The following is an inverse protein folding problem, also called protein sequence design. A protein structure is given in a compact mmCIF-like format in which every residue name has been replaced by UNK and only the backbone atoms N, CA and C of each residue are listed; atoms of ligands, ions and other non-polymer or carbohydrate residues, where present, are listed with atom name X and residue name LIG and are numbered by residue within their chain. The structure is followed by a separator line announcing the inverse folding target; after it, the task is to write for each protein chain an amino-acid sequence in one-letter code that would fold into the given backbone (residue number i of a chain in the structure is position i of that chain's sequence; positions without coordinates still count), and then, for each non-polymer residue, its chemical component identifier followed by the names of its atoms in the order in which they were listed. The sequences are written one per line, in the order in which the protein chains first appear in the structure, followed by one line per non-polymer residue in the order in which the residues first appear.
data_IF_994574285679
#
_entry.id   IF_994574285679
#
_cell.length_a   1.000
_cell.length_b   1.000
_cell.length_c   1.000
_cell.angle_alpha   90.00
_cell.angle_beta   90.00
_cell.angle_gamma   90.00
#
_symmetry.space_group_name_H-M   'P 1'
#
loop_
_entity.id
_entity.type
_entity.pdbx_description
1 polymer ?
#
# COMPACT_ATOMS: atom_id res chain seq x y z
N UNK A 1 6.16 -18.24 -6.29
CA UNK A 1 6.93 -18.76 -4.89
C UNK A 1 7.00 -20.12 -4.94
N UNK A 2 7.45 -21.29 -4.53
CA UNK A 2 7.46 -22.66 -4.54
C UNK A 2 8.00 -22.76 -2.83
N UNK A 3 6.98 -23.05 -2.39
CA UNK A 3 6.63 -23.08 -1.17
C UNK A 3 7.04 -24.42 -1.05
N UNK A 4 8.47 -24.39 -0.71
CA UNK A 4 8.55 -26.31 -0.62
C UNK A 4 8.20 -27.09 0.59
N UNK A 5 8.34 -26.03 1.75
CA UNK A 5 7.46 -25.95 3.18
C UNK A 5 7.47 -24.91 3.50
N UNK A 6 6.58 -24.53 4.49
CA UNK A 6 6.16 -22.88 5.03
C UNK A 6 7.90 -22.67 6.42
N UNK A 7 8.66 -23.25 6.45
CA UNK A 7 9.81 -22.66 6.84
C UNK A 7 11.10 -21.63 6.13
N UNK A 8 11.41 -22.47 4.67
CA UNK A 8 12.49 -22.42 4.14
C UNK A 8 11.77 -21.70 2.65
N UNK A 9 11.94 -20.30 2.28
CA UNK A 9 11.87 -20.02 1.17
C UNK A 9 12.96 -19.82 0.34
N UNK A 10 12.19 -19.18 -0.78
CA UNK A 10 13.62 -19.29 -1.59
C UNK A 10 13.39 -18.76 -3.23
N UNK A 11 13.91 -17.68 -3.97
CA UNK A 11 13.13 -16.99 -5.23
C UNK A 11 13.96 -18.01 -6.47
N UNK A 12 13.07 -18.82 -6.91
CA UNK A 12 13.22 -19.75 -8.28
C UNK A 12 12.49 -18.81 -9.41
N UNK A 13 13.59 -19.17 -10.58
CA UNK A 13 12.93 -18.64 -11.76
C UNK A 13 12.97 -19.79 -12.58
N UNK A 14 12.00 -19.73 -13.49
CA UNK A 14 11.65 -20.91 -14.29
C UNK A 14 11.83 -20.42 -15.70
N UNK A 15 11.72 -21.70 -17.08
CA UNK A 15 11.98 -20.95 -18.44
C UNK A 15 10.43 -21.62 -18.77
N UNK A 16 10.02 -20.23 -18.99
CA UNK A 16 8.78 -20.15 -19.23
C UNK A 16 8.11 -21.31 -20.51
N UNK A 17 8.50 -21.66 -21.00
CA UNK A 17 8.59 -22.79 -22.76
C UNK A 17 8.72 -24.37 -21.77
N UNK A 18 9.17 -24.24 -20.98
CA UNK A 18 9.87 -25.98 -20.59
C UNK A 18 9.29 -26.12 -19.37
N UNK A 19 9.24 -25.18 -18.31
CA UNK A 19 8.62 -25.20 -16.82
C UNK A 19 10.40 -25.39 -16.20
N UNK A 20 11.29 -25.59 -16.90
CA UNK A 20 12.51 -25.99 -16.74
C UNK A 20 13.34 -25.20 -15.62
N UNK A 21 13.43 -25.21 -14.17
CA UNK A 21 14.37 -24.47 -13.62
C UNK A 21 15.51 -24.13 -13.77
N UNK A 22 15.75 -22.25 -14.14
CA UNK A 22 16.82 -21.93 -14.73
C UNK A 22 17.76 -21.70 -13.40
N UNK A 23 17.11 -21.09 -12.69
CA UNK A 23 18.29 -21.23 -11.08
C UNK A 23 17.42 -20.79 -10.01
N UNK A 24 18.26 -21.00 -8.59
CA UNK A 24 17.57 -21.04 -7.55
C UNK A 24 18.36 -19.87 -6.41
N UNK A 25 17.27 -19.52 -5.82
CA UNK A 25 18.41 -18.19 -4.78
C UNK A 25 18.73 -18.74 -3.31
N UNK A 26 19.90 -18.71 -2.97
CA UNK A 26 20.10 -18.91 -1.44
C UNK A 26 18.75 -18.77 -0.83
N UNK A 27 18.35 -19.43 0.57
CA UNK A 27 17.17 -19.08 1.53
C UNK A 27 16.88 -17.88 1.69
N UNK A 28 15.72 -17.61 1.40
CA UNK A 28 14.91 -16.01 2.24
C UNK A 28 14.75 -16.32 3.63
N UNK A 29 15.55 -16.09 4.54
CA UNK A 29 15.32 -16.49 5.96
C UNK A 29 14.28 -16.13 6.76
N UNK A 30 13.43 -17.23 7.26
CA UNK A 30 12.50 -16.47 7.98
C UNK A 30 10.89 -15.60 7.82
N UNK A 31 11.49 -15.34 6.47
CA UNK A 31 10.24 -14.90 5.38
C UNK A 31 9.11 -15.48 5.38
N UNK A 32 8.05 -14.44 6.06
CA UNK A 32 6.75 -14.84 6.14
C UNK A 32 5.72 -14.39 5.35
N UNK A 33 6.07 -13.52 4.74
CA UNK A 33 5.20 -12.76 3.13
C UNK A 33 6.66 -12.26 2.77
N UNK A 34 6.31 -12.04 1.12
CA UNK A 34 6.93 -11.47 -0.06
C UNK A 34 5.88 -10.65 -0.59
N UNK A 35 5.34 -9.83 0.27
CA UNK A 35 4.64 -9.15 -0.98
C UNK A 35 4.74 -8.22 -2.31
N UNK A 36 6.05 -8.17 -2.28
CA UNK A 36 6.83 -7.30 -3.97
C UNK A 36 8.07 -7.93 -4.41
N UNK A 37 7.60 -8.32 -5.52
CA UNK A 37 8.70 -8.95 -6.49
C UNK A 37 8.30 -8.01 -7.90
N UNK A 38 9.54 -7.22 -8.04
CA UNK A 38 10.08 -6.00 -9.33
C UNK A 38 11.30 -7.12 -9.62
N UNK A 39 11.13 -7.03 -10.96
CA UNK A 39 12.39 -6.99 -11.85
C UNK A 39 12.32 -5.94 -12.79
N UNK A 40 13.57 -5.71 -12.70
CA UNK A 40 14.32 -4.12 -13.21
C UNK A 40 15.46 -4.40 -14.05
N UNK A 41 16.27 -4.74 -15.39
CA UNK A 41 16.95 -4.64 -16.11
C UNK A 41 17.57 -6.14 -15.96
N UNK A 42 18.61 -6.19 -15.16
CA UNK A 42 19.54 -7.60 -14.59
C UNK A 42 19.51 -7.97 -12.70
N UNK A 43 18.16 -7.38 -12.49
CA UNK A 43 18.04 -7.50 -10.93
C UNK A 43 16.40 -7.83 -10.92
N UNK A 44 16.09 -8.24 -9.51
CA UNK A 44 15.14 -9.04 -8.82
C UNK A 44 15.23 -8.82 -7.26
N UNK A 45 14.26 -7.25 -7.26
CA UNK A 45 13.88 -6.47 -5.71
C UNK A 45 12.86 -7.84 -5.11
N UNK A 46 12.75 -8.10 -3.99
CA UNK A 46 11.95 -8.58 -3.02
C UNK A 46 11.72 -7.32 -1.73
N UNK A 47 10.35 -7.47 -1.83
CA UNK A 47 9.83 -6.69 -0.61
C UNK A 47 9.41 -8.18 0.47
N UNK A 48 10.48 -8.03 1.40
CA UNK A 48 9.84 -9.31 2.67
C UNK A 48 9.42 -8.69 3.65
N UNK A 49 8.23 -9.00 4.08
CA UNK A 49 7.25 -8.42 5.16
C UNK A 49 6.64 -6.98 4.86
N UNK A 50 6.39 -6.10 5.75
CA UNK A 50 5.89 -5.13 5.91
C UNK A 50 4.13 -5.11 5.41
N UNK A 51 3.71 -4.24 5.27
CA UNK A 51 2.33 -4.05 4.70
C UNK A 51 1.92 -5.37 3.65
N UNK A 52 0.73 -6.21 4.15
CA UNK A 52 0.59 -7.15 3.19
C UNK A 52 -1.27 -6.75 3.48
N UNK A 53 -1.90 -7.10 1.81
CA UNK A 53 -3.46 -7.35 2.11
C UNK A 53 -3.31 -8.46 2.41
N UNK A 54 -4.20 -9.46 3.21
CA UNK A 54 -5.03 -10.31 3.74
C UNK A 54 -6.21 -10.59 3.17
N UNK A 55 -6.60 -11.53 2.24
CA UNK A 55 -7.91 -11.61 1.83
C UNK A 55 -8.39 -12.87 2.65
N UNK A 56 -9.64 -13.02 2.60
CA UNK A 56 -9.94 -13.98 3.91
C UNK A 56 -11.85 -14.16 3.70
N UNK A 57 -12.50 -15.35 3.65
CA UNK A 57 -13.54 -15.54 4.20
C UNK A 57 -13.57 -15.64 5.97
N UNK A 58 -14.55 -15.45 5.92
CA UNK A 58 -14.85 -15.78 7.37
C UNK A 58 -16.41 -16.07 7.37
N UNK A 59 -16.65 -17.37 8.04
CA UNK A 59 -17.81 -17.96 8.31
C UNK A 59 -18.20 -17.52 9.38
N UNK A 60 -19.46 -16.85 9.79
CA UNK A 60 -19.60 -16.80 11.30
C UNK A 60 -21.25 -17.03 11.85
N UNK A 61 -21.67 -18.02 12.80
CA UNK A 61 -22.22 -18.96 12.94
C UNK A 61 -23.60 -18.41 13.40
N UNK A 62 -24.83 -17.63 13.31
CA UNK A 62 -25.86 -16.81 14.03
C UNK A 62 -26.34 -17.52 14.83
N UNK A 63 -27.35 -16.93 15.58
CA UNK A 63 -27.63 -17.89 17.02
C UNK A 63 -29.24 -18.46 16.89
N UNK A 64 -29.66 -18.44 15.16
CA UNK A 64 -30.52 -19.28 14.49
C UNK A 64 -30.12 -20.41 13.64
N UNK A 65 -28.74 -20.94 14.41
CA UNK A 65 -27.86 -21.63 13.77
C UNK A 65 -27.72 -21.55 11.66
N UNK A 66 -28.14 -20.34 11.59
CA UNK A 66 -27.42 -19.96 9.98
C UNK A 66 -26.43 -19.57 10.00
N UNK A 67 -25.62 -19.23 8.57
CA UNK A 67 -24.36 -18.67 8.34
C UNK A 67 -24.60 -17.13 7.81
N UNK A 68 -23.56 -16.43 8.50
CA UNK A 68 -22.73 -14.89 7.55
C UNK A 68 -21.88 -15.26 6.91
N UNK A 69 -21.25 -15.20 5.62
CA UNK A 69 -20.47 -14.99 4.98
C UNK A 69 -20.24 -13.61 4.78
N UNK A 70 -18.77 -13.69 5.46
CA UNK A 70 -18.21 -12.23 5.02
C UNK A 70 -17.01 -12.69 4.21
N UNK A 71 -16.74 -11.42 3.37
CA UNK A 71 -15.37 -11.68 2.59
C UNK A 71 -14.57 -10.49 3.47
N UNK A 72 -13.19 -10.81 3.88
CA UNK A 72 -12.68 -9.34 4.57
C UNK A 72 -11.60 -9.31 3.97
N UNK A 73 -11.12 -7.76 4.26
CA UNK A 73 -9.69 -7.65 3.55
C UNK A 73 -8.98 -6.90 4.83
N UNK A 74 -8.00 -7.00 4.80
CA UNK A 74 -6.96 -6.30 6.14
C UNK A 74 -5.95 -5.99 5.69
N UNK A 75 -5.52 -5.62 6.09
CA UNK A 75 -3.96 -4.83 6.36
C UNK A 75 -2.61 -5.31 7.04
N UNK A 76 -2.13 -6.18 7.38
CA UNK A 76 -1.13 -6.87 8.14
C UNK A 76 -0.07 -6.57 8.01
N UNK A 77 1.14 -5.40 8.88
CA UNK A 77 2.40 -5.77 8.89
C UNK A 77 3.13 -6.64 9.00
N UNK A 78 3.52 -7.63 8.46
CA UNK A 78 4.13 -8.89 9.15
C UNK A 78 5.72 -8.59 8.75
N UNK A 79 6.11 -9.14 10.20
CA UNK A 79 7.55 -9.36 10.33
C UNK A 79 8.40 -10.74 9.75
N UNK A 80 9.91 -11.13 9.84
CA UNK A 80 10.56 -10.04 9.26
C UNK A 80 10.54 -8.84 7.96
N UNK A 81 10.81 -7.77 8.16
CA UNK A 81 10.78 -6.70 6.77
C UNK A 81 12.00 -6.38 6.43
N UNK A 82 12.36 -6.67 5.59
CA UNK A 82 13.57 -6.10 4.85
C UNK A 82 13.52 -5.74 3.18
N UNK A 83 14.12 -5.31 2.12
CA UNK A 83 13.97 -5.48 0.75
C UNK A 83 15.79 -6.23 0.46
N UNK A 84 15.63 -6.77 -0.50
CA UNK A 84 16.35 -7.86 -0.82
C UNK A 84 16.84 -7.71 -2.20
N UNK A 85 18.03 -7.87 -2.89
CA UNK A 85 17.82 -7.52 -4.43
C UNK A 85 18.93 -8.52 -5.10
N UNK A 86 18.80 -9.36 -6.55
CA UNK A 86 19.15 -10.58 -6.59
C UNK A 86 19.14 -10.02 -7.92
N UNK A 87 20.58 -10.89 -8.76
CA UNK A 87 20.73 -10.84 -9.97
C UNK A 87 19.30 -11.58 -10.55
N UNK A 88 18.90 -11.58 -11.73
CA UNK A 88 18.35 -11.48 -12.17
C UNK A 88 18.12 -12.91 -12.98
N UNK A 89 19.79 -13.34 -13.61
CA UNK A 89 20.41 -14.17 -14.50
C UNK A 89 20.99 -14.89 -13.80
N UNK A 90 21.96 -14.59 -12.57
CA UNK A 90 22.16 -16.15 -11.84
C UNK A 90 21.09 -16.35 -10.64
N UNK A 91 20.65 -15.56 -9.78
CA UNK A 91 19.71 -15.65 -9.08
C UNK A 91 20.54 -15.21 -7.78
N UNK A 92 22.00 -14.88 -7.87
CA UNK A 92 22.66 -14.67 -6.70
C UNK A 92 22.16 -13.50 -5.86
N UNK A 93 22.34 -13.13 -4.19
CA UNK A 93 22.03 -12.24 -3.82
C UNK A 93 22.93 -11.05 -4.00
N UNK A 94 22.83 -9.63 -3.94
CA UNK A 94 23.62 -8.78 -4.35
C UNK A 94 23.56 -8.01 -3.09
N UNK A 95 23.12 -7.64 -2.43
CA UNK A 95 22.64 -6.49 -1.04
C UNK A 95 21.13 -7.07 -0.83
N UNK A 96 21.05 -6.33 0.97
CA UNK A 96 20.08 -6.49 1.58
C UNK A 96 19.97 -5.06 2.62
N UNK A 97 18.91 -4.59 2.32
CA UNK A 97 18.93 -3.31 3.49
C UNK A 97 18.67 -3.48 4.93
N UNK A 98 19.80 -2.87 5.58
CA UNK A 98 20.24 -2.94 6.88
C UNK A 98 18.58 -1.79 7.65
N UNK A 99 18.57 -0.63 7.33
CA UNK A 99 17.74 -0.08 7.91
C UNK A 99 16.42 -0.73 7.72
N UNK A 100 15.51 -1.40 6.80
CA UNK A 100 13.94 -1.49 6.76
C UNK A 100 14.15 -2.96 7.55
N UNK A 101 14.96 -3.70 8.34
CA UNK A 101 15.08 -4.19 9.59
C UNK A 101 14.05 -3.60 10.59
N UNK A 102 13.98 -2.49 10.62
CA UNK A 102 13.73 -1.75 11.77
C UNK A 102 12.08 -1.34 11.42
N UNK A 103 11.87 -1.62 10.15
CA UNK A 103 10.20 -1.04 10.03
C UNK A 103 10.29 -1.13 8.47
N UNK A 104 9.26 -1.57 7.84
CA UNK A 104 8.86 -0.82 6.59
C UNK A 104 7.26 -1.08 6.44
N UNK A 105 6.51 -0.40 5.75
CA UNK A 105 5.06 -0.22 4.94
C UNK A 105 5.34 -1.03 3.77
N UNK A 106 5.63 -0.65 3.13
CA UNK A 106 5.41 -0.83 1.22
C UNK A 106 6.67 -0.86 0.75
N UNK A 107 7.31 -1.06 -0.45
CA UNK A 107 7.91 -0.17 -1.46
C UNK A 107 7.16 -0.49 -2.62
N UNK A 108 8.14 0.03 -4.47
CA UNK A 108 8.00 0.88 -5.46
C UNK A 108 9.14 0.87 -6.23
N UNK A 109 9.06 0.62 -7.41
CA UNK A 109 10.22 0.89 -7.86
C UNK A 109 10.29 2.39 -8.74
N UNK A 110 11.00 3.35 -8.86
CA UNK A 110 10.88 4.60 -9.67
C UNK A 110 12.35 5.21 -10.36
N UNK A 111 12.25 4.80 -11.79
CA UNK A 111 13.42 4.60 -12.15
C UNK A 111 14.75 3.59 -11.94
N UNK A 112 15.54 3.71 -11.56
CA UNK A 112 17.03 3.51 -10.78
C UNK A 112 16.66 3.12 -9.35
N UNK A 113 15.91 3.97 -8.79
CA UNK A 113 16.05 3.89 -7.18
C UNK A 113 14.47 2.69 -6.84
N UNK A 114 14.47 2.53 -5.81
CA UNK A 114 13.18 1.43 -4.63
C UNK A 114 12.68 2.60 -3.96
N UNK A 115 11.68 3.29 -3.97
CA UNK A 115 11.29 4.08 -2.84
C UNK A 115 10.61 3.07 -1.97
N UNK A 116 11.14 3.32 -0.72
CA UNK A 116 10.48 1.98 0.26
C UNK A 116 9.86 3.47 2.02
N UNK A 117 9.29 2.96 2.49
CA UNK A 117 8.70 3.79 3.67
C UNK A 117 8.72 3.23 4.70
N UNK A 118 9.48 3.32 5.85
CA UNK A 118 9.20 2.58 7.17
C UNK A 118 8.22 2.78 8.24
N UNK A 119 7.28 3.74 7.52
CA UNK A 119 6.17 4.58 8.66
C UNK A 119 6.67 5.61 8.90
N UNK A 120 8.01 6.02 9.55
CA UNK A 120 8.60 7.09 9.98
C UNK A 120 9.70 8.40 9.21
N UNK A 121 10.09 7.54 8.13
CA UNK A 121 10.83 8.15 6.96
C UNK A 121 10.89 7.46 5.71
N UNK A 122 10.42 8.19 4.82
CA UNK A 122 11.00 8.22 3.19
C UNK A 122 12.31 7.70 3.00
N UNK A 123 12.41 6.73 2.03
CA UNK A 123 13.89 6.68 1.63
C UNK A 123 13.72 6.34 0.07
N UNK A 124 14.86 6.59 -0.61
CA UNK A 124 15.64 6.39 -2.03
C UNK A 124 16.45 5.01 -1.48
N UNK A 125 16.34 4.27 -2.49
CA UNK A 125 17.60 3.24 -2.77
C UNK A 125 17.94 2.89 -3.73
N UNK A 126 18.88 3.66 -3.80
CA UNK A 126 19.91 2.80 -5.69
C UNK A 126 19.64 1.11 -5.54
N UNK A 127 18.94 0.75 -6.60
CA UNK A 127 18.75 -0.51 -6.82
C UNK A 127 20.48 -1.51 -7.06
N UNK A 128 20.93 -0.66 -7.20
CA UNK A 128 22.02 -1.40 -7.73
C UNK A 128 23.26 -1.84 -7.14
N UNK A 129 23.11 -0.60 -5.74
CA UNK A 129 24.09 -1.05 -4.42
C UNK A 129 22.79 -0.75 -3.01
N UNK A 130 21.92 -0.82 -3.25
CA UNK A 130 21.03 -0.48 -1.99
C UNK A 130 20.90 0.80 -1.06
N UNK A 131 22.24 1.46 -1.30
CA UNK A 131 22.10 2.92 -0.60
C UNK A 131 21.21 3.68 -0.91
N UNK A 132 20.62 4.30 0.11
CA UNK A 132 19.86 5.61 0.32
C UNK A 132 20.75 6.83 -0.53
N UNK A 133 20.19 7.08 -1.41
CA UNK A 133 20.29 8.56 -1.97
C UNK A 133 19.41 9.51 -1.45
N UNK A 134 18.49 8.87 -0.35
CA UNK A 134 18.00 10.00 0.79
C UNK A 134 17.22 9.28 1.70
N UNK A 135 17.56 10.22 2.81
CA UNK A 135 16.35 9.79 3.94
C UNK A 135 15.83 10.65 4.26
N UNK A 136 14.10 10.91 4.34
CA UNK A 136 13.56 11.54 5.14
C UNK A 136 12.83 11.53 5.98
N UNK A 137 12.56 12.48 7.35
CA UNK A 137 12.10 12.29 8.28
C UNK A 137 10.31 12.92 7.68
N UNK A 138 9.44 11.58 8.54
CA UNK A 138 8.30 12.32 8.14
C UNK A 138 7.10 13.05 9.11
N UNK A 139 7.80 13.28 10.32
CA UNK A 139 7.67 14.43 11.77
C UNK A 139 7.15 15.10 11.45
N UNK A 140 7.33 16.23 9.99
CA UNK A 140 7.13 17.46 9.82
C UNK A 140 5.73 17.25 8.61
N UNK A 141 5.99 16.20 8.10
CA UNK A 141 4.40 16.51 7.26
C UNK A 141 2.89 16.25 8.12
N UNK A 142 3.09 15.91 9.34
CA UNK A 142 2.05 16.24 10.59
C UNK A 142 1.03 15.25 10.17
N UNK A 143 1.19 14.26 9.40
CA UNK A 143 0.51 12.99 9.17
C UNK A 143 0.08 11.69 10.23
N UNK A 144 1.08 11.77 11.33
CA UNK A 144 1.23 10.48 12.25
C UNK A 144 2.41 9.79 11.51
N UNK A 145 2.53 8.37 11.93
CA UNK A 145 3.13 7.34 11.17
C UNK A 145 2.84 7.12 9.78
N UNK A 146 3.08 7.09 8.59
CA UNK A 146 2.95 6.79 7.76
C UNK A 146 2.35 4.86 7.10
N UNK A 147 1.69 4.42 7.36
CA UNK A 147 1.18 3.19 6.95
C UNK A 147 1.17 2.54 5.81
N UNK A 148 1.31 3.62 4.39
CA UNK A 148 1.34 2.91 3.02
C UNK A 148 1.98 4.32 2.48
N UNK A 149 2.55 3.76 1.30
CA UNK A 149 2.88 4.34 0.41
C UNK A 149 2.19 3.93 -0.84
N UNK A 150 2.31 5.73 -2.08
CA UNK A 150 1.57 5.21 -3.22
C UNK A 150 2.78 5.47 -4.30
N UNK A 151 2.79 5.40 -5.59
CA UNK A 151 3.37 5.48 -6.70
C UNK A 151 2.09 6.77 -7.46
N UNK A 152 2.31 8.26 -7.34
CA UNK A 152 1.93 9.00 -8.08
C UNK A 152 2.46 10.34 -9.19
N UNK A 153 2.71 9.99 -10.15
CA UNK A 153 3.40 11.07 -10.98
C UNK A 153 4.43 10.86 -10.32
N UNK A 154 4.82 12.20 -10.30
CA UNK A 154 6.73 12.81 -10.08
C UNK A 154 6.67 12.74 -8.67
N UNK A 155 5.83 12.40 -8.03
CA UNK A 155 5.39 12.24 -5.86
C UNK A 155 5.26 11.00 -5.85
N UNK A 156 5.42 10.56 -4.66
CA UNK A 156 5.37 9.89 -3.85
C UNK A 156 4.02 10.31 -2.57
N UNK A 157 2.79 9.72 -2.53
CA UNK A 157 1.90 9.98 -1.62
C UNK A 157 1.82 9.09 -0.61
N UNK A 158 1.70 9.81 0.49
CA UNK A 158 2.61 8.98 1.86
C UNK A 158 1.02 9.10 2.64
N UNK A 159 0.62 7.61 2.41
CA UNK A 159 -0.85 7.75 3.35
C UNK A 159 -0.10 7.26 4.99
N UNK A 160 -0.75 8.60 6.10
CA UNK A 160 -0.70 8.59 7.34
C UNK A 160 -1.61 8.45 8.08
N UNK A 161 -1.43 7.67 9.59
CA UNK A 161 -2.39 7.24 10.22
C UNK A 161 -3.82 8.61 10.30
N UNK A 162 -3.10 10.05 10.69
CA UNK A 162 -3.65 11.40 10.27
C UNK A 162 -3.67 12.17 9.25
N UNK A 163 -4.01 11.60 8.15
CA UNK A 163 -3.91 12.09 6.78
C UNK A 163 -2.67 11.72 5.73
N UNK A 164 -2.88 12.43 5.13
CA UNK A 164 -2.19 12.19 3.70
C UNK A 164 -0.92 13.71 3.38
N UNK A 165 0.34 13.00 3.02
CA UNK A 165 1.10 13.80 2.44
C UNK A 165 1.83 13.44 1.29
N UNK A 166 2.74 14.30 0.23
CA UNK A 166 3.31 14.23 -0.66
C UNK A 166 4.88 14.49 -0.27
N UNK A 167 5.90 14.17 -1.21
CA UNK A 167 6.91 14.12 -1.12
C UNK A 167 7.79 13.91 -2.90
N UNK A 168 8.52 14.34 -3.55
CA UNK A 168 8.73 14.14 -4.92
C UNK A 168 9.69 13.08 -4.79
N UNK A 169 9.64 12.25 -5.46
CA UNK A 169 10.02 10.99 -5.72
C UNK A 169 11.69 11.36 -5.85
N UNK A 170 12.48 12.41 -6.55
CA UNK A 170 13.47 12.50 -7.38
C UNK A 170 14.65 12.62 -5.76
N UNK A 171 14.30 13.40 -4.96
CA UNK A 171 15.05 14.38 -3.90
C UNK A 171 14.15 13.93 -2.41
N UNK A 172 12.76 13.16 -2.39
CA UNK A 172 12.29 13.49 -1.08
C UNK A 172 11.48 14.81 -0.67
N UNK A 173 12.09 16.11 -1.09
CA UNK A 173 11.72 17.15 -1.02
C UNK A 173 9.93 17.48 -0.99
N UNK A 174 9.35 17.86 0.15
CA UNK A 174 8.13 17.86 0.64
C UNK A 174 7.28 18.99 -0.56
N UNK A 175 5.95 18.44 -0.28
CA UNK A 175 5.40 19.18 -1.46
C UNK A 175 4.20 19.52 -0.75
N UNK A 176 3.36 18.85 0.12
CA UNK A 176 2.32 19.45 0.75
C UNK A 176 1.98 18.24 1.49
N UNK A 177 0.97 18.77 2.69
CA UNK A 177 0.19 17.38 3.31
C UNK A 177 -0.91 18.21 3.79
N UNK A 178 -1.46 17.45 4.24
CA UNK A 178 -3.37 17.70 4.93
C UNK A 178 -3.44 16.91 6.11
N UNK A 179 -3.82 17.04 7.00
CA UNK A 179 -4.55 16.63 8.51
C UNK A 179 -5.71 16.24 8.44
N UNK A 180 -5.91 15.39 8.61
CA UNK A 180 -6.99 14.13 9.05
C UNK A 180 -7.77 13.59 10.32
N UNK A 181 -8.64 13.41 10.89
CA UNK A 181 -8.57 12.47 11.86
C UNK A 181 -8.21 10.76 11.98
N UNK A 182 -8.08 10.47 12.93
CA UNK A 182 -7.71 8.35 12.43
C UNK A 182 -8.36 8.38 11.58
N UNK A 183 -7.84 7.59 10.19
CA UNK A 183 -8.86 7.00 9.76
C UNK A 183 -7.82 5.95 8.39
N UNK A 184 -8.58 5.16 7.70
CA UNK A 184 -8.11 4.62 6.84
C UNK A 184 -8.32 4.23 5.12
N UNK A 185 -7.71 4.18 4.31
CA UNK A 185 -8.65 4.01 2.64
C UNK A 185 -9.29 3.61 2.67
N UNK A 186 -10.45 4.38 1.58
CA UNK A 186 -11.64 3.53 1.11
C UNK A 186 -10.95 3.00 0.25
N UNK A 187 -11.23 1.57 0.22
CA UNK A 187 -11.22 0.74 -0.60
C UNK A 187 -12.12 -0.49 -1.28
N UNK A 188 -12.04 -1.02 -2.52
CA UNK A 188 -13.22 -1.50 -2.85
C UNK A 188 -12.45 -3.14 -3.06
N UNK A 189 -13.06 -4.56 -2.37
CA UNK A 189 -12.32 -5.25 -2.58
C UNK A 189 -11.05 -5.68 -2.27
N UNK A 190 -10.55 -5.36 -1.26
CA UNK A 190 -9.48 -4.98 -0.57
C UNK A 190 -8.56 -3.97 -1.12
N UNK A 191 -8.55 -3.35 -2.65
CA UNK A 191 -7.82 -2.56 -3.33
C UNK A 191 -8.09 -0.87 -2.89
N UNK A 192 -7.04 -0.31 -2.46
CA UNK A 192 -7.21 1.14 -2.07
C UNK A 192 -7.69 1.56 -3.43
N UNK A 193 -8.66 2.35 -3.62
CA UNK A 193 -9.72 3.38 -4.65
C UNK A 193 -8.62 4.10 -4.56
N UNK A 194 -8.18 4.81 -5.70
CA UNK A 194 -7.51 5.96 -5.95
C UNK A 194 -7.27 5.96 -7.69
N UNK A 195 -7.56 7.65 -7.99
CA UNK A 195 -7.57 7.33 -9.37
C UNK A 195 -8.02 9.01 -9.72
N UNK A 196 -7.26 9.15 -11.34
CA UNK A 196 -7.05 10.31 -11.35
C UNK A 196 -6.02 11.59 -10.12
N UNK A 197 -6.89 12.36 -9.60
CA UNK A 197 -6.25 12.96 -8.73
C UNK A 197 -7.33 13.05 -7.00
N UNK A 198 -7.68 11.77 -7.30
CA UNK A 198 -8.52 11.88 -5.69
C UNK A 198 -8.29 10.48 -4.69
N UNK A 199 -8.08 10.27 -3.96
CA UNK A 199 -8.18 9.54 -2.64
C UNK A 199 -9.21 9.95 -1.53
N UNK A 200 -9.81 8.52 -0.96
CA UNK A 200 -10.73 9.00 -0.03
C UNK A 200 -10.16 8.61 1.15
N UNK A 201 -10.13 9.08 2.68
CA UNK A 201 -9.93 8.38 3.52
C UNK A 201 -11.63 8.03 4.80
N UNK A 202 -11.33 7.08 5.45
CA UNK A 202 -12.86 6.89 6.39
C UNK A 202 -12.34 6.94 8.02
N UNK A 203 -12.92 7.63 8.84
CA UNK A 203 -12.90 7.04 10.31
C UNK A 203 -13.62 6.48 10.40
N UNK A 204 -13.60 5.49 11.74
CA UNK A 204 -14.17 4.97 12.44
C UNK A 204 -15.64 5.01 12.78
N UNK A 205 -15.75 6.41 12.77
CA UNK A 205 -17.78 6.92 12.95
C UNK A 205 -17.85 7.53 11.16
N UNK A 206 -17.39 6.84 10.33
CA UNK A 206 -17.91 7.47 9.18
C UNK A 206 -17.82 8.70 8.89
N UNK A 207 -17.09 9.42 9.50
CA UNK A 207 -16.29 10.61 8.31
C UNK A 207 -15.87 10.27 7.49
N UNK A 208 -15.75 10.89 6.30
CA UNK A 208 -14.83 10.83 5.14
C UNK A 208 -14.05 12.35 4.40
N UNK A 209 -12.59 11.86 3.97
CA UNK A 209 -12.24 13.21 3.93
C UNK A 209 -11.53 12.49 2.12
N UNK A 210 -11.65 13.12 1.63
CA UNK A 210 -11.37 12.88 0.00
C UNK A 210 -10.43 14.19 -0.17
N UNK A 211 -9.53 13.29 -0.42
CA UNK A 211 -8.21 14.36 -0.78
C UNK A 211 -7.80 14.40 -2.72
N UNK A 212 -7.92 16.24 -2.93
CA UNK A 212 -6.67 16.00 -3.93
C UNK A 212 -5.55 15.62 -4.20
N UNK A 213 -4.72 14.67 -4.95
CA UNK A 213 -3.75 14.07 -5.40
C UNK A 213 -2.09 15.51 -5.35
N UNK A 214 -2.57 16.84 -6.09
CA UNK A 214 -2.52 17.51 -6.80
C UNK A 214 -2.22 18.91 -5.71
N UNK A 215 -3.40 19.04 -5.08
CA UNK A 215 -3.11 20.28 -4.36
C UNK A 215 -2.71 20.44 -3.27
N UNK A 216 -3.03 18.99 -2.63
CA UNK A 216 -3.11 18.05 -1.26
C UNK A 216 -4.05 18.56 0.00
N UNK A 217 -4.92 19.70 -0.44
CA UNK A 217 -6.58 19.64 0.02
C UNK A 217 -7.59 18.89 -0.07
N UNK A 218 -8.43 18.71 1.17
CA UNK A 218 -9.46 17.42 0.87
C UNK A 218 -10.86 18.51 1.44
N UNK A 219 -11.79 17.47 1.18
CA UNK A 219 -12.88 18.02 1.13
C UNK A 219 -13.66 17.00 2.54
N UNK A 220 -14.33 17.49 3.12
CA UNK A 220 -14.86 16.35 4.28
C UNK A 220 -16.64 16.08 3.80
N UNK A 221 -16.81 14.96 4.24
CA UNK A 221 -17.92 14.92 4.30
C UNK A 221 -18.53 13.63 5.19
N UNK A 222 -19.24 14.80 6.15
CA UNK A 222 -19.95 14.21 7.83
C UNK A 222 -20.93 13.00 7.20
N UNK A 223 -20.46 12.13 7.30
CA UNK A 223 -21.62 11.22 6.92
C UNK A 223 -22.57 10.82 8.42
N UNK A 224 -23.74 10.30 8.20
CA UNK A 224 -24.55 9.86 9.61
C UNK A 224 -24.09 8.79 10.17
N UNK A 225 -23.92 8.70 11.63
CA UNK A 225 -23.79 7.44 12.12
C UNK A 225 -24.34 5.66 11.94
N UNK A 226 -23.61 4.71 11.13
CA UNK A 226 -24.28 3.82 10.48
C UNK A 226 -24.31 4.03 9.13
N UNK A 227 -23.91 5.31 8.01
CA UNK A 227 -23.47 5.18 6.75
C UNK A 227 -22.77 4.33 5.58
N UNK A 228 -22.67 4.03 4.74
CA UNK A 228 -22.15 3.43 4.26
C UNK A 228 -21.15 4.40 3.06
N UNK A 229 -19.86 4.20 2.70
CA UNK A 229 -19.74 4.77 1.12
C UNK A 229 -18.81 4.04 0.33
N UNK A 230 -18.73 4.45 -0.60
CA UNK A 230 -18.30 3.58 -1.49
C UNK A 230 -17.45 4.49 -2.38
N UNK A 231 -16.30 4.45 -2.63
CA UNK A 231 -15.18 5.68 -4.17
C UNK A 231 -15.75 4.48 -5.09
N UNK A 232 -16.28 5.25 -6.48
CA UNK A 232 -16.36 4.42 -7.45
C UNK A 232 -14.83 4.16 -8.16
N UNK A 233 -15.00 2.69 -8.52
CA UNK A 233 -13.85 2.07 -9.16
C UNK A 233 -12.68 2.99 -10.06
N UNK A 234 -13.38 4.20 -10.67
CA UNK A 234 -12.07 5.07 -11.36
C UNK A 234 -11.86 5.80 -10.48
N UNK A 235 -12.15 6.14 -8.80
CA UNK A 235 -11.97 7.27 -7.92
C UNK A 235 -12.29 8.28 -8.41
N UNK A 236 -13.27 8.55 -9.17
CA UNK A 236 -14.18 9.95 -9.78
C UNK A 236 -15.78 10.04 -8.48
N UNK A 237 -15.98 9.26 -8.12
CA UNK A 237 -17.06 9.46 -7.00
C UNK A 237 -17.16 8.92 -6.03
N UNK A 238 -17.97 9.53 -4.78
CA UNK A 238 -18.07 9.14 -3.36
C UNK A 238 -19.43 8.90 -3.63
N UNK A 239 -20.37 7.61 -3.47
CA UNK A 239 -21.12 7.53 -2.76
C UNK A 239 -21.32 7.15 -1.65
N UNK A 240 -22.16 8.04 -0.70
CA UNK A 240 -22.56 7.95 0.48
C UNK A 240 -23.89 7.05 0.42
N UNK A 241 -24.38 6.28 0.88
CA UNK A 241 -25.53 5.74 1.66
C UNK A 241 -25.65 6.02 3.04
N UNK A 242 -26.04 7.34 3.82
CA UNK A 242 -27.07 6.95 5.07
C UNK A 242 -27.82 5.81 5.43
N UNK A 243 -27.96 5.88 6.90
CA UNK A 243 -28.50 4.95 7.55
C UNK A 243 -29.75 5.24 7.92
N UNK A 244 -30.80 4.77 7.01
CA UNK A 244 -32.40 4.96 7.08
C UNK A 244 -33.32 4.35 6.27
N UNK A 245 -34.00 3.45 6.46
CA UNK A 245 -35.33 2.75 5.62
C UNK A 245 -35.34 3.85 4.27
N UNK A 246 -35.37 3.28 2.73
CA UNK A 246 -36.27 3.65 1.65
C UNK A 246 -35.70 5.33 1.43
N UNK A 247 -34.99 5.28 0.31
CA UNK A 247 -34.87 6.66 -0.62
C UNK A 247 -35.39 7.67 -0.15
N UNK A 248 -34.73 8.31 0.28
CA UNK A 248 -34.13 9.54 0.82
C UNK A 248 -33.05 10.25 -0.08
N UNK A 249 -33.23 11.03 -1.30
CA UNK A 249 -32.28 11.31 -2.46
C UNK A 249 -30.85 11.09 -1.66
N UNK A 250 -30.14 9.89 -2.23
CA UNK A 250 -29.00 10.20 -2.18
C UNK A 250 -28.11 11.08 -2.48
N UNK A 251 -27.46 12.41 -2.31
CA UNK A 251 -26.93 13.22 -2.70
C UNK A 251 -25.39 12.43 -2.93
N UNK A 252 -25.59 12.08 -4.83
CA UNK A 252 -24.75 11.83 -5.53
C UNK A 252 -23.63 12.94 -5.61
N UNK A 253 -22.83 12.99 -4.79
CA UNK A 253 -21.56 14.06 -5.08
C UNK A 253 -20.66 13.73 -6.07
N UNK A 254 -20.95 13.75 -7.23
CA UNK A 254 -19.71 13.99 -8.28
C UNK A 254 -18.43 14.49 -7.84
N UNK A 255 -17.73 14.06 -7.89
CA UNK A 255 -16.04 14.76 -7.49
C UNK A 255 -16.06 15.11 -8.90
N UNK A 256 -15.68 16.58 -8.98
CA UNK A 256 -15.26 17.10 -10.08
C UNK A 256 -14.53 16.31 -11.14
N UNK A 257 -15.53 16.54 -12.56
CA UNK A 257 -14.56 15.93 -13.64
C UNK A 257 -14.29 16.88 -14.93
N UNK A 258 -13.06 16.94 -14.84
CA UNK A 258 -12.75 18.26 -15.70
C UNK A 258 -12.30 19.21 -15.11
N UNK A 259 -11.28 19.89 -15.43
CA UNK A 259 -10.43 20.04 -16.44
C UNK A 259 -8.95 20.29 -15.93
#
# INVERSE_FOLDING_TARGET
LDLVNKRNEYLKKYALKTGKMVWQSAEIKDARAIPGIYVTDDKVILQVGGQVELQYVQRTKNPDGSFTITNNIEMENVKPVNVQCFNAITGEQLWESEKMKKGMTNLFLSGSNAIVCSGKALYSLDIATGKENYEKALKEDNVGLADLIIDYNDQVIIIGEKGVSSRKKSDGSYVGSSKFKKSTPVSHNGQIIYGGRSLALCTSNNDYAVYDLTTMKYKNYDARKGASAYLSDDGLSLMVLESGGMIRKSKVTLLDTTK
#
